data_IF_687472972598
#
_entry.id   IF_687472972598
#
_cell.length_a   1.000
_cell.length_b   1.000
_cell.length_c   1.000
_cell.angle_alpha   90.00
_cell.angle_beta   90.00
_cell.angle_gamma   90.00
#
_symmetry.space_group_name_H-M   'P 1'
#
loop_
_entity.id
_entity.type
_entity.pdbx_description
1 polymer ?
#
# COMPACT_ATOMS: atom_id res chain seq x y z
N UNK A 1 -11.69 -5.67 -13.13
CA UNK A 1 -11.07 -6.27 -14.02
C UNK A 1 -11.66 -5.85 -15.15
N UNK A 2 -12.90 -6.20 -15.73
CA UNK A 2 -12.91 -5.87 -17.02
C UNK A 2 -13.71 -3.92 -17.42
N UNK A 3 -13.72 -3.21 -16.27
CA UNK A 3 -14.06 -2.03 -16.55
C UNK A 3 -12.64 -1.48 -16.86
N UNK A 4 -11.00 -1.98 -16.20
CA UNK A 4 -10.25 -1.75 -16.35
C UNK A 4 -9.12 -2.29 -17.76
N UNK A 5 -9.79 -3.16 -18.47
CA UNK A 5 -9.37 -4.08 -19.34
C UNK A 5 -7.81 -5.02 -19.05
N UNK A 6 -8.13 -5.40 -17.82
CA UNK A 6 -7.07 -6.68 -17.09
C UNK A 6 -7.79 -8.15 -16.76
N UNK A 7 -7.14 -8.83 -16.65
CA UNK A 7 -7.97 -10.38 -16.16
C UNK A 7 -8.27 -9.79 -14.43
N UNK A 8 -8.92 -10.89 -14.09
CA UNK A 8 -9.52 -11.28 -12.72
C UNK A 8 -7.93 -11.29 -11.48
N UNK A 9 -6.79 -12.06 -12.57
CA UNK A 9 -6.13 -12.07 -11.47
C UNK A 9 -5.17 -10.48 -11.02
N UNK A 10 -5.01 -10.09 -11.93
CA UNK A 10 -4.56 -8.87 -12.29
C UNK A 10 -4.99 -7.66 -11.18
N UNK A 11 -6.42 -8.17 -10.18
CA UNK A 11 -7.14 -7.31 -9.22
C UNK A 11 -7.46 -7.89 -8.08
N UNK A 12 -6.93 -7.33 -7.12
CA UNK A 12 -6.64 -7.05 -5.68
C UNK A 12 -7.99 -7.22 -4.92
N UNK A 13 -8.28 -7.32 -3.76
CA UNK A 13 -9.98 -6.75 -3.32
C UNK A 13 -9.28 -6.67 -1.89
N UNK A 14 -9.71 -5.84 -1.00
CA UNK A 14 -10.01 -5.86 0.24
C UNK A 14 -10.58 -5.12 0.78
N UNK A 15 -11.34 -4.90 1.96
CA UNK A 15 -12.61 -4.78 2.40
C UNK A 15 -12.38 -4.77 4.25
N UNK A 16 -13.07 -3.49 4.79
CA UNK A 16 -12.83 -3.41 5.88
C UNK A 16 -14.29 -2.59 6.52
N UNK A 17 -14.52 -2.83 7.52
CA UNK A 17 -15.97 -2.61 7.70
C UNK A 17 -16.35 -3.38 8.89
N UNK A 18 -17.97 -3.51 8.76
CA UNK A 18 -18.82 -4.66 10.01
C UNK A 18 -18.75 -5.98 9.71
N UNK A 19 -18.17 -6.91 10.48
CA UNK A 19 -18.30 -8.36 10.09
C UNK A 19 -19.67 -8.75 10.17
N UNK A 20 -20.13 -9.87 9.23
CA UNK A 20 -21.30 -10.57 8.86
C UNK A 20 -22.09 -9.69 8.02
N UNK A 21 -21.92 -8.53 7.69
CA UNK A 21 -22.88 -8.16 7.12
C UNK A 21 -22.40 -7.97 4.91
N UNK A 22 -23.67 -8.30 4.54
CA UNK A 22 -23.02 -8.89 3.38
C UNK A 22 -22.74 -7.68 2.35
N UNK A 23 -21.93 -7.17 1.55
CA UNK A 23 -22.00 -6.32 0.41
C UNK A 23 -22.60 -6.27 -0.47
N UNK A 24 -23.61 -5.38 -0.32
CA UNK A 24 -24.82 -4.70 -1.49
C UNK A 24 -23.66 -4.30 -2.90
N UNK A 25 -23.21 -5.38 -3.51
CA UNK A 25 -22.81 -5.06 -4.66
C UNK A 25 -22.95 -3.82 -5.95
N UNK A 26 -25.01 -4.07 -5.85
CA UNK A 26 -26.08 -3.13 -7.09
C UNK A 26 -25.44 -1.44 -6.79
N UNK A 27 -25.00 -1.26 -5.30
CA UNK A 27 -24.87 0.02 -5.02
C UNK A 27 -23.57 0.79 -5.91
N UNK A 28 -22.70 0.06 -6.16
CA UNK A 28 -21.32 0.78 -6.61
C UNK A 28 -21.26 -0.02 -7.81
N UNK A 29 -21.17 -1.23 -8.02
CA UNK A 29 -20.70 -1.69 -9.35
C UNK A 29 -20.73 -1.42 -10.52
N UNK A 30 -22.07 -0.32 -10.58
CA UNK A 30 -22.32 0.24 -12.09
C UNK A 30 -20.92 1.59 -11.85
N UNK A 31 -20.63 1.56 -11.49
CA UNK A 31 -20.08 3.39 -10.92
C UNK A 31 -18.01 2.65 -11.78
N UNK A 32 -17.65 1.56 -11.60
CA UNK A 32 -16.24 1.11 -11.56
C UNK A 32 -16.02 1.56 -13.33
N UNK A 33 -16.67 1.54 -14.69
CA UNK A 33 -16.15 2.11 -15.60
C UNK A 33 -15.83 3.41 -15.27
N UNK A 34 -16.85 4.05 -15.20
CA UNK A 34 -16.25 5.75 -15.27
C UNK A 34 -15.49 6.18 -13.76
N UNK A 35 -15.49 5.51 -13.26
CA UNK A 35 -14.34 5.16 -12.29
C UNK A 35 -12.75 4.87 -12.40
N UNK A 36 -12.54 4.09 -13.53
CA UNK A 36 -11.35 3.58 -14.62
C UNK A 36 -11.01 5.16 -15.49
N UNK A 37 -12.54 5.50 -16.34
CA UNK A 37 -12.22 6.38 -17.50
C UNK A 37 -11.67 7.51 -16.58
N UNK A 38 -12.24 8.08 -15.50
CA UNK A 38 -12.28 9.54 -14.94
C UNK A 38 -10.82 9.85 -13.83
N UNK A 39 -9.84 8.13 -13.88
CA UNK A 39 -8.93 8.00 -12.96
C UNK A 39 -7.57 9.50 -13.22
N UNK A 40 -7.32 9.85 -12.59
CA UNK A 40 -6.23 10.84 -13.02
C UNK A 40 -4.85 10.68 -11.79
N UNK A 41 -3.93 10.76 -12.90
CA UNK A 41 -2.36 10.67 -11.59
C UNK A 41 -2.65 12.23 -10.34
N UNK A 42 -1.63 11.44 -9.18
CA UNK A 42 -1.76 12.39 -8.05
C UNK A 42 -2.90 12.60 -7.39
N UNK A 43 -3.79 11.78 -7.08
CA UNK A 43 -5.11 11.62 -6.37
C UNK A 43 -4.81 10.23 -5.01
N UNK A 44 -3.61 10.61 -4.45
CA UNK A 44 -3.16 9.88 -3.18
C UNK A 44 -4.14 10.72 -2.10
N UNK A 45 -4.53 11.67 -1.56
CA UNK A 45 -5.28 12.11 -0.73
C UNK A 45 -6.43 11.56 -0.87
N UNK A 46 -7.24 11.57 -1.86
CA UNK A 46 -8.61 10.74 -1.93
C UNK A 46 -8.33 9.79 -2.11
N UNK A 47 -7.67 9.21 -2.33
CA UNK A 47 -7.61 7.31 -2.01
C UNK A 47 -7.32 7.01 -0.60
N UNK A 48 -6.55 7.83 -0.03
CA UNK A 48 -5.97 7.67 1.50
C UNK A 48 -7.69 8.12 2.28
N UNK A 49 -8.38 9.12 1.89
CA UNK A 49 -10.13 9.18 2.41
C UNK A 49 -10.98 8.36 1.76
N UNK A 50 -10.55 8.14 1.06
CA UNK A 50 -11.64 6.92 0.54
C UNK A 50 -12.02 5.53 1.33
N UNK A 51 -10.63 4.94 1.93
CA UNK A 51 -10.46 3.58 2.49
C UNK A 51 -10.54 4.39 3.86
N UNK A 52 -10.77 4.82 4.90
CA UNK A 52 -10.73 6.03 6.18
C UNK A 52 -12.57 4.90 6.62
N UNK A 53 -12.22 4.48 8.17
CA UNK A 53 -13.39 3.89 8.36
C UNK A 53 -13.54 5.04 10.45
N UNK A 54 -12.77 4.88 11.13
CA UNK A 54 -13.05 5.80 11.93
C UNK A 54 -11.55 6.27 12.70
N UNK A 55 -11.16 6.84 11.53
CA UNK A 55 -9.46 7.20 11.32
C UNK A 55 -9.62 8.62 11.08
N UNK A 56 -9.13 9.61 12.39
CA UNK A 56 -9.27 10.98 12.56
C UNK A 56 -8.86 11.70 11.36
N UNK A 57 -7.65 10.94 10.48
CA UNK A 57 -6.78 11.93 9.55
C UNK A 57 -6.63 11.04 8.35
N UNK A 58 -6.27 11.16 7.21
CA UNK A 58 -5.58 10.31 6.20
C UNK A 58 -4.37 9.97 6.28
N UNK A 59 -3.75 9.14 5.82
CA UNK A 59 -2.56 8.67 6.27
C UNK A 59 -2.13 8.23 5.08
N UNK A 60 -0.63 9.25 4.91
CA UNK A 60 -0.14 9.11 3.92
C UNK A 60 2.07 8.83 3.54
N UNK A 61 2.60 8.69 2.93
CA UNK A 61 3.80 8.70 2.46
C UNK A 61 4.34 8.80 1.69
N UNK A 62 5.41 9.62 1.11
CA UNK A 62 5.94 9.35 -0.49
C UNK A 62 7.12 9.38 -0.50
N UNK A 63 8.58 9.06 -0.91
CA UNK A 63 9.49 9.05 -0.94
C UNK A 63 9.69 9.26 -2.40
N UNK A 64 10.71 9.60 -2.68
CA UNK A 64 12.07 9.83 -3.75
C UNK A 64 13.08 9.43 -3.44
N UNK A 65 13.67 8.32 -4.12
CA UNK A 65 15.21 7.82 -4.06
C UNK A 65 15.57 7.61 -5.79
N UNK A 66 16.69 7.42 -6.08
CA UNK A 66 17.86 6.22 -6.73
C UNK A 66 17.38 5.12 -6.68
N UNK A 67 17.62 4.64 -7.98
CA UNK A 67 17.91 3.45 -8.38
C UNK A 67 18.87 3.40 -9.28
N UNK A 68 20.20 2.92 -8.91
CA UNK A 68 21.29 3.24 -9.83
C UNK A 68 21.80 4.99 -9.56
N UNK A 69 21.17 5.23 -10.91
CA UNK A 69 21.76 7.24 -11.29
C UNK A 69 19.85 7.49 -11.28
N UNK A 70 19.07 6.80 -11.76
CA UNK A 70 17.61 7.27 -11.86
C UNK A 70 16.41 7.80 -10.71
N UNK A 71 15.91 8.31 -10.45
CA UNK A 71 14.68 8.49 -9.78
C UNK A 71 13.99 7.96 -9.56
N UNK A 72 13.31 7.07 -8.85
CA UNK A 72 11.84 6.29 -8.46
C UNK A 72 11.37 6.84 -7.59
N UNK A 73 10.10 6.88 -7.24
CA UNK A 73 8.91 7.21 -6.58
C UNK A 73 8.25 5.93 -5.82
N UNK A 74 7.81 6.29 -4.38
CA UNK A 74 7.09 5.30 -3.63
C UNK A 74 6.64 6.15 -2.73
N UNK A 75 5.05 6.09 -3.41
CA UNK A 75 3.93 6.22 -2.57
C UNK A 75 2.87 5.52 -1.56
N UNK A 76 2.92 5.75 -0.75
CA UNK A 76 1.88 4.96 0.45
C UNK A 76 1.03 5.48 0.76
N UNK A 77 0.02 4.56 1.14
CA UNK A 77 -1.74 5.04 1.72
C UNK A 77 -1.72 4.29 2.94
N UNK A 78 -2.52 4.17 4.00
CA UNK A 78 -2.54 3.48 4.96
C UNK A 78 -4.04 3.74 5.82
N UNK A 79 -4.95 2.85 6.32
CA UNK A 79 -5.60 3.29 7.27
C UNK A 79 -5.95 2.01 8.14
N UNK A 80 -6.32 2.93 9.33
CA UNK A 80 -6.54 1.94 10.90
C UNK A 80 -6.24 2.90 12.01
N UNK A 81 -7.36 2.36 12.93
CA UNK A 81 -7.21 3.32 14.24
C UNK A 81 -7.84 2.70 15.87
N UNK A 82 -8.66 1.31 15.41
CA UNK A 82 -8.40 0.64 16.50
C UNK A 82 -8.37 -0.30 16.11
N UNK A 83 -8.16 -2.21 16.76
CA UNK A 83 -7.82 -3.29 16.43
C UNK A 83 -6.93 -3.40 15.88
N UNK A 84 -5.61 -2.75 16.56
CA UNK A 84 -4.29 -3.07 16.64
C UNK A 84 -3.19 -3.91 17.48
N UNK A 85 -2.91 -5.17 16.87
CA UNK A 85 -2.22 -5.73 17.34
C UNK A 85 -0.95 -6.54 16.69
N UNK A 86 0.25 -6.84 17.09
CA UNK A 86 1.22 -7.65 16.61
C UNK A 86 0.61 -8.52 16.09
N UNK A 87 1.04 -9.36 14.83
CA UNK A 87 0.51 -10.42 14.25
C UNK A 87 -1.06 -9.71 13.45
N UNK A 88 -0.54 -8.61 12.73
CA UNK A 88 -1.61 -7.74 12.05
C UNK A 88 -3.15 -7.30 12.54
N UNK A 89 -3.64 -6.00 12.58
CA UNK A 89 -4.08 -5.14 13.09
C UNK A 89 -5.17 -4.35 12.12
N UNK A 90 -6.29 -4.18 12.28
CA UNK A 90 -7.40 -3.62 11.08
C UNK A 90 -6.63 -2.92 10.35
N UNK A 91 -6.08 -2.56 9.15
CA UNK A 91 -5.24 -1.64 8.47
C UNK A 91 -4.91 -2.36 6.76
N UNK A 92 -5.35 -1.28 6.25
CA UNK A 92 -5.50 -1.82 4.83
C UNK A 92 -4.18 -0.58 4.40
N UNK A 93 -2.94 -0.98 3.73
CA UNK A 93 -2.16 -0.02 3.52
C UNK A 93 -1.62 -0.97 2.24
N UNK A 94 -1.68 0.44 1.34
CA UNK A 94 -1.12 -0.29 -0.36
C UNK A 94 0.03 1.12 -1.06
N UNK A 95 0.86 -0.07 -1.17
CA UNK A 95 2.07 1.17 -1.42
C UNK A 95 2.60 0.94 -3.18
N UNK A 96 2.68 2.26 -4.09
CA UNK A 96 2.97 1.92 -5.35
C UNK A 96 4.59 2.62 -5.47
N UNK A 97 5.18 2.03 -6.91
CA UNK A 97 6.66 2.43 -6.93
C UNK A 97 6.36 2.57 -8.85
N UNK A 98 7.31 3.54 -9.02
CA UNK A 98 7.33 3.43 -10.30
C UNK A 98 8.99 2.66 -10.91
N UNK A 99 9.40 2.22 -10.05
CA UNK A 99 10.95 1.27 -9.91
C UNK A 99 10.48 0.14 -10.55
N UNK A 100 11.42 -0.40 -11.80
CA UNK A 100 11.42 -1.88 -12.16
C UNK A 100 11.87 -3.08 -11.22
N UNK A 101 11.20 -3.23 -10.57
CA UNK A 101 11.08 -4.35 -10.16
C UNK A 101 10.70 -5.68 -9.51
N UNK A 102 11.00 -6.82 -9.49
CA UNK A 102 10.54 -8.08 -10.13
C UNK A 102 9.27 -8.13 -8.76
N UNK A 103 8.17 -9.00 -8.70
CA UNK A 103 7.49 -9.23 -7.64
C UNK A 103 8.24 -10.19 -6.62
N UNK A 104 8.89 -11.09 -7.03
CA UNK A 104 9.43 -11.65 -5.91
C UNK A 104 11.16 -10.96 -5.16
N UNK A 105 11.28 -9.81 -5.67
CA UNK A 105 11.79 -8.97 -5.27
C UNK A 105 11.50 -7.81 -4.14
N UNK A 106 10.02 -7.31 -4.60
CA UNK A 106 9.07 -6.58 -3.62
C UNK A 106 8.66 -7.37 -2.75
N UNK A 107 8.32 -8.59 -3.12
CA UNK A 107 7.80 -10.05 -1.68
C UNK A 107 9.09 -9.67 -0.52
N UNK A 108 9.83 -10.30 -1.26
CA UNK A 108 11.41 -10.20 0.39
C UNK A 108 11.43 -8.94 0.69
N UNK A 109 11.11 -7.32 0.03
CA UNK A 109 11.35 -6.50 0.74
C UNK A 109 10.36 -5.72 1.77
N UNK A 110 9.19 -6.25 1.00
CA UNK A 110 7.94 -6.05 1.74
C UNK A 110 7.80 -7.22 3.38
N UNK A 111 7.75 -7.92 3.33
CA UNK A 111 7.58 -8.90 4.11
C UNK A 111 9.79 -8.64 4.96
N UNK A 112 10.58 -8.12 5.10
CA UNK A 112 11.24 -7.47 5.72
C UNK A 112 10.76 -6.18 6.23
N UNK A 113 10.24 -5.56 5.58
CA UNK A 113 10.09 -4.11 6.00
C UNK A 113 8.54 -4.30 7.12
N UNK A 114 7.46 -5.13 6.88
CA UNK A 114 6.32 -5.37 7.41
C UNK A 114 6.89 -5.66 8.92
N UNK A 115 7.53 -6.39 9.37
CA UNK A 115 8.15 -6.88 10.55
C UNK A 115 8.64 -6.26 11.15
N UNK A 116 9.46 -4.87 10.94
CA UNK A 116 9.76 -3.57 11.51
C UNK A 116 8.79 -2.39 11.75
N UNK A 117 7.90 -2.74 11.39
CA UNK A 117 6.76 -1.78 11.02
C UNK A 117 5.09 -1.61 11.56
N UNK A 118 4.61 -2.15 10.98
CA UNK A 118 2.97 -2.67 11.24
C UNK A 118 2.95 -3.77 11.89
N UNK A 119 3.86 -4.80 12.00
CA UNK A 119 3.84 -6.30 12.52
C UNK A 119 4.90 -5.78 13.95
N UNK A 120 5.20 -4.41 14.42
CA UNK A 120 6.38 -3.75 15.68
C UNK A 120 5.31 -2.79 16.45
N UNK A 121 4.19 -2.84 15.99
CA UNK A 121 2.91 -1.73 16.55
C UNK A 121 1.82 -2.56 17.09
N UNK A 122 1.45 -2.20 18.29
CA UNK A 122 0.00 -3.04 18.96
C UNK A 122 -1.04 -1.32 19.46
N UNK A 123 -1.89 -0.84 19.74
CA UNK A 123 -2.82 -0.33 19.83
C UNK A 123 -3.52 -0.58 21.05
N UNK A 124 -4.61 -2.17 21.16
CA UNK A 124 -5.47 -2.74 21.54
C UNK A 124 -5.30 -3.99 21.83
N UNK A 125 -4.48 -4.70 21.07
CA UNK A 125 -3.72 -6.15 20.94
C UNK A 125 -5.07 -6.97 20.40
N UNK A 126 -6.37 -6.44 19.60
CA UNK A 126 -6.93 -7.17 18.88
C UNK A 126 -6.33 -7.47 17.36
N UNK A 127 -6.48 -8.91 16.82
CA UNK A 127 -5.87 -9.09 15.91
C UNK A 127 -6.97 -9.25 14.84
N UNK A 128 -6.94 -8.03 13.52
CA UNK A 128 -7.78 -8.13 12.80
C UNK A 128 -8.28 -9.66 11.57
N UNK A 129 -9.06 -9.96 10.88
CA UNK A 129 -9.39 -10.91 10.35
C UNK A 129 -9.26 -10.47 8.87
N UNK A 130 -8.77 -9.45 8.33
CA UNK A 130 -9.19 -8.68 6.88
C UNK A 130 -7.54 -7.69 6.69
N UNK A 131 -6.73 -8.16 7.08
CA UNK A 131 -5.51 -7.13 7.09
C UNK A 131 -4.70 -7.48 5.78
N UNK A 132 -4.04 -6.25 5.17
CA UNK A 132 -3.76 -6.58 3.81
C UNK A 132 -2.96 -5.09 3.28
N UNK A 133 -1.75 -5.60 3.66
CA UNK A 133 -0.23 -4.44 2.83
C UNK A 133 -0.22 -4.90 1.40
N UNK A 134 -0.43 -4.37 0.17
CA UNK A 134 0.65 -4.46 -1.03
C UNK A 134 1.03 -3.57 -1.02
N UNK A 135 2.15 -4.32 -2.39
CA UNK A 135 3.35 -3.06 -3.02
C UNK A 135 3.11 -3.60 -4.57
N UNK A 136 2.97 -2.42 -5.20
CA UNK A 136 2.33 -2.06 -6.46
C UNK A 136 4.09 -1.87 -7.33
N UNK A 137 4.57 -2.28 -8.62
CA UNK A 137 5.81 -1.45 -8.93
C UNK A 137 5.56 -1.91 -10.18
N UNK A 138 4.90 -0.33 -11.35
CA UNK A 138 4.47 -0.07 -12.55
C UNK A 138 5.71 -0.26 -13.60
N UNK A 139 7.10 -0.33 -13.04
CA UNK A 139 8.09 -0.39 -14.05
C UNK A 139 8.74 0.93 -14.85
N UNK A 140 7.79 1.75 -15.00
CA UNK A 140 7.63 3.07 -15.80
C UNK A 140 9.24 3.41 -15.52
N UNK A 141 9.68 3.53 -13.97
CA UNK A 141 10.59 4.70 -14.34
C UNK A 141 11.91 3.64 -15.21
N UNK A 142 11.73 2.48 -15.41
CA UNK A 142 13.01 1.93 -17.14
C UNK A 142 13.16 2.70 -17.94
N UNK A 143 12.36 3.52 -18.26
CA UNK A 143 11.98 4.03 -19.33
C UNK A 143 12.70 5.82 -19.30
N UNK A 144 13.40 6.24 -17.87
CA UNK A 144 14.07 7.24 -17.30
C UNK A 144 15.59 6.03 -17.37
N UNK A 145 15.44 5.26 -17.59
CA UNK A 145 16.96 4.43 -17.38
C UNK A 145 16.82 4.21 -16.13
N UNK A 146 15.96 3.85 -15.00
CA UNK A 146 15.88 3.15 -13.55
C UNK A 146 16.49 1.80 -14.10
N UNK A 147 17.65 0.89 -13.50
CA UNK A 147 18.08 -0.82 -13.84
C UNK A 147 16.92 -1.45 -13.38
N UNK A 148 16.79 -2.49 -14.23
CA UNK A 148 15.80 -3.58 -13.46
C UNK A 148 16.00 -4.33 -12.50
N UNK A 149 15.53 -5.03 -11.73
CA UNK A 149 16.09 -5.57 -10.67
C UNK A 149 15.31 -7.01 -10.03
N UNK A 150 15.47 -7.94 -10.14
CA UNK A 150 15.43 -9.06 -10.18
C UNK A 150 15.88 -10.22 -8.67
N UNK A 151 17.01 -9.63 -8.55
CA UNK A 151 17.68 -10.30 -7.31
C UNK A 151 17.04 -9.95 -6.16
N UNK A 152 17.05 -9.92 -4.68
CA UNK A 152 16.92 -9.59 -3.56
C UNK A 152 18.13 -8.66 -2.67
N UNK A 153 19.04 -9.60 -4.26
CA UNK A 153 20.32 -9.30 -3.06
C UNK A 153 21.59 -8.30 -3.57
N UNK A 154 20.81 -7.57 -5.02
CA UNK A 154 20.87 -6.61 -5.56
C UNK A 154 21.59 -5.18 -5.02
N UNK A 155 22.98 -5.01 -4.59
CA UNK A 155 23.28 -4.07 -4.00
C UNK A 155 23.12 -2.76 -4.57
N UNK A 156 22.61 -2.25 -5.98
CA UNK A 156 21.19 -0.93 -5.68
C UNK A 156 20.09 -1.00 -5.16
N UNK A 157 19.59 -2.01 -4.47
CA UNK A 157 18.66 -2.13 -3.60
C UNK A 157 19.15 -0.90 -2.40
N UNK A 158 20.15 -0.99 -2.09
CA UNK A 158 19.84 -0.32 -0.59
C UNK A 158 19.76 0.94 -0.33
N UNK A 159 19.68 1.83 -1.49
CA UNK A 159 18.72 3.29 -1.42
C UNK A 159 16.96 3.03 -1.31
N UNK A 160 16.63 2.17 -2.26
CA UNK A 160 15.40 1.40 -2.07
C UNK A 160 14.72 1.26 -1.15
N UNK A 161 15.01 0.26 -0.51
CA UNK A 161 15.12 -0.54 0.31
C UNK A 161 15.19 0.07 1.71
N UNK A 162 15.68 1.03 2.38
CA UNK A 162 15.99 2.25 2.86
C UNK A 162 14.66 2.70 2.79
N UNK A 163 14.32 3.46 1.98
CA UNK A 163 12.89 4.38 1.90
C UNK A 163 11.99 3.83 2.20
N UNK A 164 11.58 2.66 1.53
CA UNK A 164 10.50 1.84 1.27
C UNK A 164 10.21 1.55 2.94
N UNK A 165 10.98 1.24 3.53
CA UNK A 165 11.69 1.00 4.79
C UNK A 165 10.87 2.75 6.09
N UNK A 166 11.25 3.56 5.57
CA UNK A 166 10.69 4.71 6.02
C UNK A 166 9.25 5.05 5.66
N UNK A 167 9.01 5.04 4.28
CA UNK A 167 7.42 4.90 3.88
C UNK A 167 6.63 3.98 4.73
N UNK A 168 6.94 2.75 4.97
CA UNK A 168 6.39 1.69 6.17
C UNK A 168 5.67 2.50 7.48
N UNK A 169 7.80 2.49 8.08
CA UNK A 169 7.34 3.51 9.55
C UNK A 169 6.23 4.48 9.32
N UNK A 170 7.11 5.54 8.36
CA UNK A 170 5.90 6.45 8.46
C UNK A 170 4.42 6.61 8.91
N UNK A 171 3.90 5.44 8.08
CA UNK A 171 2.70 5.13 7.91
C UNK A 171 2.03 4.15 8.90
N UNK A 172 2.83 3.10 9.88
CA UNK A 172 2.75 2.52 10.90
C UNK A 172 2.28 4.19 11.91
N UNK A 173 3.51 4.37 12.36
CA UNK A 173 3.53 5.44 13.22
C UNK A 173 2.44 6.42 13.12
N UNK A 174 1.65 6.64 11.82
CA UNK A 174 0.35 7.17 11.63
C UNK A 174 -0.57 6.53 12.20
N UNK A 175 -0.62 5.59 11.73
CA UNK A 175 -1.99 4.40 12.40
C UNK A 175 -1.54 4.32 14.16
N UNK A 176 -0.46 4.50 14.40
CA UNK A 176 -0.17 4.45 16.09
C UNK A 176 -1.09 5.63 16.79
N UNK A 177 -0.19 6.74 16.29
CA UNK A 177 -1.04 8.40 16.80
C UNK A 177 -2.56 8.45 16.15
N UNK A 178 -3.10 7.63 15.40
CA UNK A 178 -4.41 7.78 15.26
C UNK A 178 -5.00 6.70 16.62
N UNK A 179 -4.60 5.58 17.11
CA UNK A 179 -5.54 4.87 17.99
C UNK A 179 -6.66 5.29 18.62
N UNK A 180 -7.48 5.00 18.14
CA UNK A 180 -8.91 5.25 18.78
C UNK A 180 -8.34 5.22 20.94
N UNK A 181 -8.41 6.53 21.22
CA UNK A 181 -8.37 7.02 23.07
C UNK A 181 -7.33 8.59 22.64
#
# INVERSE_FOLDING_TARGET
AKAAGCTATEVFLASTGVIGEPLDTSKFSHLLAGLVSNGKPGLWTEAAKAIMTTDTYPKLATATVKLGDTEVTINGISKGAGMIAPDMATMLSFIATDAPIAAPVLQDLLSRGTAKSFNAVTVDSDTSTSDTLLIFATGKAAKRGAPEITDPKDARLGAFRRALGKVLKSLALQVVRDGEG
#
